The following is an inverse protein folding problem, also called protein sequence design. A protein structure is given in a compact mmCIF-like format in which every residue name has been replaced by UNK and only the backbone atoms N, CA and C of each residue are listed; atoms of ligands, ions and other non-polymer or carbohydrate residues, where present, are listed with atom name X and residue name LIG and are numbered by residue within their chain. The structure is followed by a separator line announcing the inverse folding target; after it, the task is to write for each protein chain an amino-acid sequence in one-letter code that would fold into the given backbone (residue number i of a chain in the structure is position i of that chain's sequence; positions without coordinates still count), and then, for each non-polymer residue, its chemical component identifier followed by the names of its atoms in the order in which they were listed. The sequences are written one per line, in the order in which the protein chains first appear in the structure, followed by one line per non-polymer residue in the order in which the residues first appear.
data_IF_997884147523
#
_entry.id   IF_997884147523
#
_cell.length_a   1.000
_cell.length_b   1.000
_cell.length_c   1.000
_cell.angle_alpha   90.00
_cell.angle_beta   90.00
_cell.angle_gamma   90.00
#
_symmetry.space_group_name_H-M   'P 1'
#
loop_
_entity.id
_entity.type
_entity.pdbx_description
1 polymer ?
#
# COMPACT_ATOMS: atom_id res chain seq x y z
N UNK A 1 -13.10 4.98 -0.50
CA UNK A 1 -12.03 4.61 0.96
C UNK A 1 -10.93 4.14 1.18
N UNK A 2 -10.45 3.43 0.44
CA UNK A 2 -9.07 2.82 -0.39
C UNK A 2 -8.02 4.20 -0.35
N UNK A 3 -8.49 5.31 -0.98
CA UNK A 3 -7.18 6.07 -0.91
C UNK A 3 -7.13 7.02 0.22
N UNK A 4 -8.35 7.26 0.79
CA UNK A 4 -8.35 7.75 1.82
C UNK A 4 -7.57 7.06 3.18
N UNK A 5 -7.74 5.70 3.46
CA UNK A 5 -6.69 4.61 3.89
C UNK A 5 -5.50 5.01 3.61
N UNK A 6 -5.57 4.91 2.26
CA UNK A 6 -3.92 5.04 1.61
C UNK A 6 -3.07 6.01 1.98
N UNK A 7 -3.88 7.27 1.97
CA UNK A 7 -3.15 8.64 2.50
C UNK A 7 -3.10 8.58 4.40
N UNK A 8 -3.92 7.81 4.85
CA UNK A 8 -3.96 7.98 6.12
C UNK A 8 -2.21 7.30 6.45
N UNK A 9 -2.13 6.00 6.30
CA UNK A 9 -1.48 5.17 6.57
C UNK A 9 0.25 5.86 5.83
N UNK A 10 0.11 6.21 4.99
CA UNK A 10 1.34 6.45 4.23
C UNK A 10 1.70 7.67 4.31
N UNK A 11 0.92 8.76 4.78
CA UNK A 11 1.58 10.21 5.14
C UNK A 11 1.21 11.02 6.30
N UNK A 12 0.19 9.87 7.45
CA UNK A 12 0.21 10.44 8.82
C UNK A 12 0.59 9.42 9.70
N UNK A 13 0.21 8.60 9.27
CA UNK A 13 0.61 7.65 10.54
C UNK A 13 1.87 6.74 10.34
N UNK A 14 2.43 6.63 8.96
CA UNK A 14 4.02 6.61 9.29
C UNK A 14 5.20 7.13 10.00
N UNK A 15 5.79 5.98 10.70
CA UNK A 15 6.80 6.85 11.40
C UNK A 15 8.58 6.37 10.36
N UNK A 16 9.31 7.55 11.25
CA UNK A 16 10.62 7.34 10.21
C UNK A 16 11.27 6.15 10.48
N UNK A 17 11.00 5.53 11.08
CA UNK A 17 11.62 4.01 11.32
C UNK A 17 11.08 2.79 10.05
N UNK A 18 9.44 3.26 9.95
CA UNK A 18 9.10 2.18 8.95
C UNK A 18 10.00 2.75 8.01
N UNK A 19 10.13 4.11 7.23
CA UNK A 19 10.30 4.73 5.81
C UNK A 19 11.84 4.09 5.79
N UNK A 20 12.50 4.03 6.45
CA UNK A 20 13.79 3.89 6.87
C UNK A 20 14.38 2.28 6.45
N UNK A 21 13.60 1.73 6.82
CA UNK A 21 13.31 0.14 6.81
C UNK A 21 12.70 -0.76 6.02
N UNK A 22 11.70 -0.04 4.94
CA UNK A 22 10.90 -0.53 3.68
C UNK A 22 11.63 -0.74 2.88
N UNK A 23 12.47 -0.52 2.80
CA UNK A 23 13.90 -0.62 1.02
C UNK A 23 14.94 -2.16 1.73
N UNK A 24 14.38 -2.83 2.95
CA UNK A 24 15.15 -3.61 3.46
C UNK A 24 14.37 -5.11 3.70
N UNK A 25 14.36 -5.81 2.82
CA UNK A 25 13.50 -7.24 2.40
C UNK A 25 13.54 -8.51 3.61
N UNK A 26 12.46 -8.17 4.20
CA UNK A 26 11.78 -8.92 5.13
C UNK A 26 12.47 -8.20 6.75
N UNK A 27 12.59 -6.96 6.66
CA UNK A 27 12.65 -6.00 7.84
C UNK A 27 11.39 -5.86 8.03
N UNK A 28 11.46 -6.36 9.85
CA UNK A 28 9.60 -6.15 10.10
C UNK A 28 8.78 -4.84 10.40
N UNK A 29 9.94 -3.43 10.47
CA UNK A 29 9.05 -1.80 10.00
C UNK A 29 8.60 -2.11 8.54
N UNK A 30 8.87 -2.64 7.30
CA UNK A 30 8.31 -3.04 6.19
C UNK A 30 7.49 -3.36 6.32
N UNK A 31 7.38 -4.89 7.13
CA UNK A 31 6.81 -5.72 6.95
C UNK A 31 5.48 -5.03 7.77
N UNK A 32 5.46 -4.40 8.86
CA UNK A 32 4.41 -4.12 9.76
C UNK A 32 4.14 -2.92 9.19
N UNK A 33 4.50 -2.20 8.23
CA UNK A 33 3.35 -1.24 7.32
C UNK A 33 2.85 -1.51 6.09
N UNK A 34 2.98 -2.56 5.34
CA UNK A 34 2.42 -3.08 4.31
C UNK A 34 1.28 -3.96 5.31
N UNK A 35 1.44 -4.74 6.84
CA UNK A 35 0.80 -5.24 6.89
C UNK A 35 -0.38 -3.82 7.35
N UNK A 36 -0.60 -3.09 7.68
CA UNK A 36 -1.10 -2.05 8.07
C UNK A 36 -2.57 -1.32 6.72
N UNK A 37 -1.69 -1.54 5.80
CA UNK A 37 -2.03 -1.79 4.21
C UNK A 37 -3.53 -2.73 4.18
N UNK A 38 -2.89 -4.11 3.99
CA UNK A 38 -3.36 -5.24 4.31
C UNK A 38 -4.83 -5.17 4.30
N UNK A 39 -4.61 -4.74 6.84
CA UNK A 39 -5.45 -4.86 7.28
C UNK A 39 -6.68 -3.80 7.10
N UNK A 40 -6.30 -2.42 6.47
CA UNK A 40 -6.89 -1.30 5.99
C UNK A 40 -7.76 -1.75 5.09
N UNK A 41 -7.29 -1.92 4.22
CA UNK A 41 -8.02 -2.61 2.68
C UNK A 41 -9.13 -3.96 3.10
N UNK A 42 -8.95 -4.95 3.79
CA UNK A 42 -9.84 -5.63 4.69
C UNK A 42 -10.75 -5.35 4.85
N UNK A 43 -10.65 -4.15 5.99
CA UNK A 43 -11.93 -3.47 6.74
C UNK A 43 -12.44 -2.40 5.75
N UNK A 44 -12.04 -1.53 5.32
CA UNK A 44 -12.67 -0.93 4.10
C UNK A 44 -13.45 -2.04 3.02
N UNK A 45 -13.24 -2.94 2.35
CA UNK A 45 -13.99 -3.83 1.78
C UNK A 45 -14.73 -4.31 2.06
N UNK A 46 -14.46 -5.20 3.30
CA UNK A 46 -15.89 -5.83 4.64
C UNK A 46 -17.00 -4.97 4.81
N UNK A 47 -16.51 -3.82 5.06
CA UNK A 47 -17.73 -2.47 5.44
C UNK A 47 -18.56 -2.51 4.24
N UNK A 48 -17.82 -2.36 2.77
CA UNK A 48 -18.78 -2.29 1.98
C UNK A 48 -19.69 -3.55 1.39
N UNK A 49 -18.80 -4.15 1.47
CA UNK A 49 -19.47 -5.74 0.73
C UNK A 49 -19.95 -6.55 1.91
N UNK A 50 -20.03 -6.18 2.87
CA UNK A 50 -21.01 -7.05 3.94
C UNK A 50 -20.32 -8.56 4.46
N UNK A 51 -21.07 -9.19 5.56
CA UNK A 51 -20.70 -10.12 5.97
C UNK A 51 -20.42 -11.74 4.81
N UNK A 52 -21.34 -11.41 4.06
CA UNK A 52 -21.20 -12.82 2.75
C UNK A 52 -19.81 -12.60 2.22
N UNK A 53 -19.06 -11.45 2.55
CA UNK A 53 -18.05 -11.60 1.18
C UNK A 53 -16.72 -11.01 1.71
N UNK A 54 -16.76 -11.72 3.37
CA UNK A 54 -15.74 -11.63 4.15
C UNK A 54 -14.45 -12.56 3.92
N UNK A 55 -14.49 -13.64 3.37
CA UNK A 55 -13.34 -14.31 2.42
C UNK A 55 -12.66 -13.86 1.31
N UNK A 56 -13.53 -13.36 0.36
CA UNK A 56 -12.80 -11.92 -0.48
C UNK A 56 -12.29 -10.97 -0.26
N UNK A 57 -12.76 -10.24 0.87
CA UNK A 57 -12.12 -8.72 1.76
C UNK A 57 -10.51 -9.28 2.03
N UNK A 58 -10.90 -10.15 2.87
CA UNK A 58 -9.27 -11.17 3.93
C UNK A 58 -8.35 -11.49 2.04
N UNK A 59 -9.16 -12.08 1.24
CA UNK A 59 -8.01 -12.29 -0.01
C UNK A 59 -7.47 -11.11 -0.51
N UNK A 60 -8.38 -10.30 -0.45
CA UNK A 60 -7.96 -9.03 -1.08
C UNK A 60 -6.83 -7.87 0.05
N UNK A 61 -7.41 -8.06 0.89
CA UNK A 61 -6.52 -7.45 2.15
C UNK A 61 -5.01 -8.13 2.19
N UNK A 62 -5.01 -9.45 2.09
CA UNK A 62 -3.56 -10.35 1.42
C UNK A 62 -3.07 -9.76 0.46
N UNK A 63 -3.70 -10.00 -0.98
CA UNK A 63 -3.34 -9.54 -2.02
C UNK A 63 -2.44 -7.55 -1.92
N UNK A 64 -3.41 -6.72 -1.10
CA UNK A 64 -2.82 -5.70 -1.30
C UNK A 64 -1.07 -5.47 -0.45
N UNK A 65 -1.09 -6.37 0.75
CA UNK A 65 -0.45 -6.43 1.57
C UNK A 65 1.31 -6.76 0.98
N UNK A 66 0.54 -7.90 0.12
CA UNK A 66 1.82 -8.43 -0.43
C UNK A 66 2.60 -7.26 -1.62
N UNK A 67 1.65 -6.67 -2.34
CA UNK A 67 1.44 -6.05 -3.54
C UNK A 67 1.98 -4.33 -3.21
N UNK A 68 1.74 -3.90 -1.69
CA UNK A 68 2.13 -2.49 -1.48
C UNK A 68 3.44 -2.85 -0.58
N UNK A 69 3.94 -3.70 -0.11
CA UNK A 69 5.11 -4.50 0.13
C UNK A 69 5.98 -4.16 -1.16
N UNK A 70 5.75 -4.88 -1.68
CA UNK A 70 6.69 -4.90 -3.10
C UNK A 70 7.17 -3.85 -4.07
N UNK A 71 5.68 -2.97 -3.85
CA UNK A 71 6.16 -1.88 -4.87
C UNK A 71 6.83 -0.81 -3.51
N UNK A 72 6.54 -0.89 -2.52
CA UNK A 72 7.33 0.12 -1.74
C UNK A 72 8.93 -0.32 -1.34
N UNK A 73 9.56 -1.62 -1.37
CA UNK A 73 10.65 -1.80 -1.34
C UNK A 73 11.32 -1.38 -2.71
N UNK A 74 10.68 -1.64 -4.23
CA UNK A 74 11.44 -1.13 -5.15
C UNK A 74 11.67 0.28 -5.38
N UNK A 75 10.56 0.68 -4.73
CA UNK A 75 10.65 2.60 -4.85
C UNK A 75 11.99 2.61 -4.07
N UNK A 76 12.27 2.05 -2.75
CA UNK A 76 13.04 2.38 -1.97
C UNK A 76 14.69 2.18 -2.21
N UNK A 77 14.38 1.10 -3.50
CA UNK A 77 16.12 0.41 -4.01
C UNK A 77 16.42 1.41 -5.02
N UNK A 78 15.14 1.02 -6.09
CA UNK A 78 15.64 1.74 -7.43
C UNK A 78 14.90 3.05 -7.50
N UNK A 79 14.22 4.04 -6.49
CA UNK A 79 13.58 5.00 -6.62
C UNK A 79 14.77 6.57 -6.22
N UNK A 80 15.10 7.60 -6.91
CA UNK A 80 15.78 8.48 -6.13
C UNK A 80 15.18 9.09 -4.90
N UNK A 81 16.25 9.29 -3.93
CA UNK A 81 16.12 9.64 -2.30
C UNK A 81 16.16 11.05 -2.61
N UNK A 82 16.95 11.71 -3.41
CA UNK A 82 16.86 13.32 -3.08
C UNK A 82 15.96 14.08 -3.66
N UNK A 83 14.99 14.97 -2.11
CA UNK A 83 13.98 15.64 -2.60
C UNK A 83 14.18 16.71 -3.69
N UNK A 84 15.37 17.23 -3.80
CA UNK A 84 15.82 18.47 -4.30
C UNK A 84 16.28 18.31 -5.81
N UNK A 85 16.08 16.80 -6.34
CA UNK A 85 15.67 16.33 -7.77
C UNK A 85 14.54 16.27 -8.28
N UNK A 86 13.83 16.30 -9.65
CA UNK A 86 12.97 16.08 -10.17
C UNK A 86 12.83 14.31 -10.63
N UNK A 87 13.72 13.91 -10.54
CA UNK A 87 13.19 12.39 -10.33
C UNK A 87 12.70 11.74 -9.19
N UNK A 88 13.15 12.58 -8.10
CA UNK A 88 12.24 11.88 -6.25
C UNK A 88 11.13 11.75 -6.75
N UNK A 89 10.74 13.14 -7.39
CA UNK A 89 9.07 13.64 -7.52
C UNK A 89 8.29 12.81 -8.61
N UNK A 90 9.09 12.11 -9.79
CA UNK A 90 8.56 11.53 -10.27
C UNK A 90 8.54 9.89 -10.30
N UNK A 91 9.25 9.52 -9.72
CA UNK A 91 9.71 8.17 -8.58
C UNK A 91 8.55 8.38 -7.56
N UNK A 92 8.03 9.55 -7.27
CA UNK A 92 7.46 9.27 -6.05
C UNK A 92 5.66 9.17 -6.74
N UNK A 93 5.50 9.82 -7.73
CA UNK A 93 4.43 10.02 -8.59
C UNK A 93 4.49 8.67 -9.30
N UNK A 94 5.02 7.82 -9.29
CA UNK A 94 5.29 6.41 -10.15
C UNK A 94 4.90 5.14 -8.88
N UNK A 95 5.28 5.26 -7.93
CA UNK A 95 5.15 4.85 -6.32
C UNK A 95 3.36 4.70 -6.15
N UNK A 96 2.65 6.24 -6.21
CA UNK A 96 1.85 6.55 -6.01
C UNK A 96 0.66 6.18 -7.04
N UNK A 97 1.07 6.41 -8.36
CA UNK A 97 0.77 5.43 -8.89
C UNK A 97 -0.19 4.18 -9.17
N UNK A 98 1.46 3.50 -9.10
CA UNK A 98 1.27 1.78 -8.83
C UNK A 98 0.36 1.38 -7.83
N UNK A 99 0.09 2.45 -6.51
CA UNK A 99 -0.65 1.99 -5.47
C UNK A 99 -2.18 1.87 -5.92
N UNK A 100 -2.17 3.25 -6.27
CA UNK A 100 -3.76 3.58 -6.90
C UNK A 100 -4.46 2.54 -8.18
N UNK A 101 -3.48 2.04 -8.75
CA UNK A 101 -3.79 1.12 -10.01
C UNK A 101 -4.39 -0.12 -9.33
N UNK A 102 -3.87 -0.82 -8.27
CA UNK A 102 -3.94 -1.95 -7.20
C UNK A 102 -5.04 -1.86 -6.78
N UNK A 103 -5.85 -0.54 -6.34
CA UNK A 103 -6.94 -0.30 -5.88
C UNK A 103 -7.98 0.00 -6.86
N UNK A 104 -7.98 0.02 -7.89
CA UNK A 104 -8.66 0.40 -9.26
C UNK A 104 -8.91 -1.18 -9.43
N UNK A 105 -7.98 -1.99 -9.84
CA UNK A 105 -8.12 -3.80 -9.96
C UNK A 105 -9.18 -4.39 -8.46
N UNK A 106 -8.49 -3.77 -7.45
CA UNK A 106 -9.56 -4.62 -6.16
C UNK A 106 -10.62 -3.76 -6.47
N UNK A 107 -11.01 -3.03 -6.68
CA UNK A 107 -12.42 -2.50 -6.81
C UNK A 107 -13.16 -3.17 -7.95
N UNK A 108 -12.72 -3.32 -9.10
CA UNK A 108 -13.34 -4.20 -10.10
C UNK A 108 -13.35 -5.71 -10.04
N UNK A 109 -12.86 -5.91 -9.15
CA UNK A 109 -13.20 -7.54 -8.67
C UNK A 109 -13.83 -7.67 -8.08
N UNK A 110 -14.33 -6.04 -6.90
CA UNK A 110 -15.71 -6.80 -6.51
C UNK A 110 -17.00 -6.46 -7.16
N UNK A 111 -17.07 -6.31 -8.54
CA UNK A 111 -18.07 -6.25 -9.40
C UNK A 111 -18.43 -7.14 -10.47
N UNK A 112 -17.21 -7.79 -10.26
CA UNK A 112 -17.31 -9.35 -11.12
C UNK A 112 -17.69 -10.69 -10.28
#
# INVERSE_FOLDING_TARGET
MLQIKHWYIDFVNQNDEEVKHKGIYLDWRGVKHSLKHGIGTFACLWAVTGWGTIEFAFFIGVLDFILHYHIDWAKMNYGNRDITTPQFWNHLGLDQMAHQLCYIAFAGLTVL
#
